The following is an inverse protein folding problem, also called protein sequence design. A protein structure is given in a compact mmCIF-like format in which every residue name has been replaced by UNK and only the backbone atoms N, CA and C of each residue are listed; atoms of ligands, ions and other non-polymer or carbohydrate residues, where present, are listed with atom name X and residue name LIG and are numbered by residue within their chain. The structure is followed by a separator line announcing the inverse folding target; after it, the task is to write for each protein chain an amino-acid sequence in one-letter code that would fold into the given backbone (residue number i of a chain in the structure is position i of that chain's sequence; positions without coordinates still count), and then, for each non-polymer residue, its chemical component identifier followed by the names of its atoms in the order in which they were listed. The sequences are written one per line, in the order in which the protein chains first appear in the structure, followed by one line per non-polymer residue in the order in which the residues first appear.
data_IF_412973865994
#
_entry.id   IF_412973865994
#
_cell.length_a   1.000
_cell.length_b   1.000
_cell.length_c   1.000
_cell.angle_alpha   90.00
_cell.angle_beta   90.00
_cell.angle_gamma   90.00
#
_symmetry.space_group_name_H-M   'P 1'
#
loop_
_entity.id
_entity.type
_entity.pdbx_description
1 polymer ?
#
# COMPACT_ATOMS: atom_id res chain seq x y z
N UNK A 1 -111.81 35.81 47.03
CA UNK A 1 -110.82 34.86 46.33
C UNK A 1 -111.37 35.50 45.05
N UNK A 2 -110.41 36.05 44.00
CA UNK A 2 -110.53 35.89 42.62
C UNK A 2 -110.71 35.23 41.92
N UNK A 3 -112.11 35.33 41.08
CA UNK A 3 -112.43 34.52 40.05
C UNK A 3 -110.92 34.64 38.84
N UNK A 4 -111.46 33.74 37.49
CA UNK A 4 -111.45 33.82 35.92
C UNK A 4 -111.76 32.87 35.39
N UNK A 5 -112.38 31.98 34.79
CA UNK A 5 -112.75 31.21 33.32
C UNK A 5 -111.76 30.97 32.67
N UNK A 6 -112.43 29.31 32.39
CA UNK A 6 -112.44 28.77 30.74
C UNK A 6 -111.87 28.88 30.00
N UNK A 7 -110.98 27.78 29.05
CA UNK A 7 -110.60 27.34 28.14
C UNK A 7 -110.31 28.08 27.05
N UNK A 8 -110.18 27.40 25.80
CA UNK A 8 -108.45 27.33 25.15
C UNK A 8 -108.06 27.48 23.91
N UNK A 9 -106.89 27.45 23.60
CA UNK A 9 -106.45 27.89 22.00
C UNK A 9 -105.15 28.85 22.30
N UNK A 10 -104.30 28.85 21.11
CA UNK A 10 -102.76 29.44 21.56
C UNK A 10 -101.76 29.53 22.85
N UNK A 11 -100.96 28.65 22.19
CA UNK A 11 -99.70 28.73 21.83
C UNK A 11 -98.63 27.64 22.22
N UNK A 12 -99.21 26.50 21.19
CA UNK A 12 -98.51 26.76 20.09
C UNK A 12 -96.74 26.77 20.70
N UNK A 13 -95.98 25.61 20.16
CA UNK A 13 -94.18 24.95 20.34
C UNK A 13 -93.54 25.18 21.37
N UNK A 14 -93.52 24.09 22.01
CA UNK A 14 -92.14 23.54 21.90
C UNK A 14 -92.45 21.97 21.52
N UNK A 15 -92.76 21.04 20.81
CA UNK A 15 -93.16 19.93 19.97
C UNK A 15 -92.99 19.18 21.45
N UNK A 16 -93.59 17.78 21.47
CA UNK A 16 -93.59 16.62 21.79
C UNK A 16 -93.26 16.00 20.25
N UNK A 17 -91.84 14.84 20.12
CA UNK A 17 -91.96 14.06 19.20
C UNK A 17 -91.00 12.87 20.09
N UNK A 18 -91.04 12.35 20.55
CA UNK A 18 -91.31 10.33 20.44
C UNK A 18 -90.13 10.02 20.03
N UNK A 19 -89.79 9.04 20.68
CA UNK A 19 -89.00 8.15 20.27
C UNK A 19 -88.10 7.60 19.02
N UNK A 20 -87.04 7.67 18.86
CA UNK A 20 -86.06 6.53 18.76
C UNK A 20 -84.89 6.48 19.22
N UNK A 21 -84.29 5.50 19.39
CA UNK A 21 -83.08 4.70 19.75
C UNK A 21 -81.78 6.29 19.33
N UNK A 22 -80.75 6.47 20.30
CA UNK A 22 -79.74 7.16 19.80
C UNK A 22 -79.01 5.67 19.14
N UNK A 23 -79.30 5.17 18.28
CA UNK A 23 -78.32 4.14 17.29
C UNK A 23 -77.00 5.69 16.80
N UNK A 24 -76.11 5.52 17.35
CA UNK A 24 -74.95 6.08 16.55
C UNK A 24 -74.88 5.44 15.15
N UNK A 25 -75.62 6.08 14.02
CA UNK A 25 -74.89 5.74 12.99
C UNK A 25 -73.64 6.09 12.76
N UNK A 26 -72.43 6.14 12.59
CA UNK A 26 -71.20 5.98 11.68
C UNK A 26 -71.21 6.23 10.48
N UNK A 27 -72.32 6.94 9.74
CA UNK A 27 -72.94 7.17 8.52
C UNK A 27 -71.39 7.49 7.35
N UNK A 28 -70.79 7.68 7.84
CA UNK A 28 -69.34 8.71 6.93
C UNK A 28 -67.98 7.51 6.59
N UNK A 29 -67.69 7.23 5.82
CA UNK A 29 -66.58 6.50 5.45
C UNK A 29 -65.54 7.80 5.05
N UNK A 30 -64.98 8.21 6.12
CA UNK A 30 -63.90 9.43 5.27
C UNK A 30 -62.41 8.92 4.81
N UNK A 31 -62.37 9.67 2.93
CA UNK A 31 -61.47 9.07 2.80
C UNK A 31 -60.46 9.77 3.66
N UNK A 32 -59.07 9.77 3.30
CA UNK A 32 -58.09 10.26 4.07
C UNK A 32 -57.02 10.98 3.86
N UNK A 33 -57.29 11.49 2.09
CA UNK A 33 -57.59 12.77 1.44
C UNK A 33 -57.89 13.78 2.09
N UNK A 34 -59.52 13.53 3.50
CA UNK A 34 -60.18 14.47 3.62
C UNK A 34 -60.14 14.43 5.19
N UNK A 35 -59.06 13.78 5.79
CA UNK A 35 -58.73 14.00 7.12
C UNK A 35 -57.11 14.88 7.42
N UNK A 36 -57.03 15.41 8.04
CA UNK A 36 -55.94 16.78 8.39
C UNK A 36 -55.45 16.00 9.77
N UNK A 37 -54.12 16.02 9.65
CA UNK A 37 -53.24 15.89 10.83
C UNK A 37 -51.95 16.78 10.72
N UNK A 38 -51.70 17.98 11.77
CA UNK A 38 -50.49 18.86 11.25
C UNK A 38 -50.62 19.76 10.42
N UNK A 39 -51.71 19.86 10.05
CA UNK A 39 -51.86 20.86 8.52
C UNK A 39 -51.69 19.98 7.21
N UNK A 40 -51.02 18.41 6.86
CA UNK A 40 -51.35 18.35 6.07
C UNK A 40 -52.70 17.36 5.78
N UNK A 41 -53.37 16.56 4.44
CA UNK A 41 -53.94 15.25 4.36
C UNK A 41 -53.24 14.06 5.34
N UNK A 42 -53.83 13.20 5.58
CA UNK A 42 -53.71 11.70 6.12
C UNK A 42 -52.85 11.09 4.53
N UNK A 43 -53.39 11.09 3.77
CA UNK A 43 -52.48 10.65 2.36
C UNK A 43 -51.35 11.40 2.32
N UNK A 44 -50.92 12.26 2.33
CA UNK A 44 -49.96 13.22 2.20
C UNK A 44 -48.69 13.11 3.23
N UNK A 45 -49.14 12.64 4.35
CA UNK A 45 -48.22 12.34 5.55
C UNK A 45 -48.03 10.78 5.35
N UNK A 46 -49.05 9.84 5.09
CA UNK A 46 -48.67 8.53 4.73
C UNK A 46 -47.85 8.29 3.40
N UNK A 47 -47.66 9.11 2.24
CA UNK A 47 -46.70 9.35 1.06
C UNK A 47 -45.53 9.38 1.67
N UNK A 48 -45.24 10.48 2.27
CA UNK A 48 -43.93 10.80 2.90
C UNK A 48 -43.65 9.78 3.59
N UNK A 49 -44.17 9.31 4.40
CA UNK A 49 -43.65 8.38 5.72
C UNK A 49 -43.14 7.03 4.54
N UNK A 50 -43.78 6.40 3.70
CA UNK A 50 -43.75 5.71 2.81
C UNK A 50 -42.28 6.20 1.98
N UNK A 51 -42.38 7.04 1.28
CA UNK A 51 -41.10 7.48 0.78
C UNK A 51 -39.45 7.41 1.66
N UNK A 52 -40.07 8.02 2.88
CA UNK A 52 -38.66 8.21 3.90
C UNK A 52 -38.53 6.43 4.16
N UNK A 53 -38.90 5.54 4.42
CA UNK A 53 -39.34 4.20 4.53
C UNK A 53 -38.54 3.30 3.63
N UNK A 54 -39.07 3.72 2.24
CA UNK A 54 -38.22 2.91 1.14
C UNK A 54 -36.67 4.07 0.90
N UNK A 55 -36.44 5.05 0.95
CA UNK A 55 -35.31 5.66 1.19
C UNK A 55 -34.06 5.12 2.25
N UNK A 56 -34.26 4.52 3.75
CA UNK A 56 -34.12 4.33 4.56
C UNK A 56 -33.76 3.16 4.16
N UNK A 57 -34.66 1.86 3.62
CA UNK A 57 -34.27 0.69 3.61
C UNK A 57 -33.80 1.02 1.70
N UNK A 58 -33.28 1.50 1.40
CA UNK A 58 -32.45 1.48 -0.04
C UNK A 58 -31.11 1.74 0.19
N UNK A 59 -31.08 2.76 1.61
CA UNK A 59 -29.37 3.12 2.10
C UNK A 59 -29.01 1.58 2.70
N UNK A 60 -30.07 1.36 3.47
CA UNK A 60 -29.58 -0.42 4.34
C UNK A 60 -29.03 -1.14 3.44
N UNK A 61 -29.91 -1.28 2.72
CA UNK A 61 -29.47 -2.39 1.43
C UNK A 61 -28.13 -2.53 0.71
N UNK A 62 -27.65 -1.32 0.65
CA UNK A 62 -26.74 -1.15 -0.14
C UNK A 62 -25.28 -0.22 0.89
N UNK A 63 -25.42 -0.33 2.11
CA UNK A 63 -24.42 -0.01 3.17
C UNK A 63 -23.61 -1.28 3.38
N UNK A 64 -22.41 -1.10 3.32
CA UNK A 64 -21.47 -2.48 4.38
C UNK A 64 -20.49 -1.52 4.71
N UNK A 65 -20.80 -1.84 5.76
CA UNK A 65 -19.52 -0.84 6.57
C UNK A 65 -19.26 -1.83 8.02
N UNK A 66 -18.30 -1.95 8.19
CA UNK A 66 -17.39 -3.02 9.38
C UNK A 66 -16.46 -2.30 9.98
N UNK A 67 -16.09 -2.11 11.19
CA UNK A 67 -14.80 -1.55 11.62
C UNK A 67 -13.53 -1.93 11.50
N UNK A 68 -12.85 -2.45 10.78
CA UNK A 68 -12.23 -2.87 9.64
C UNK A 68 -11.97 -2.07 8.84
N UNK A 69 -12.99 -1.67 8.10
CA UNK A 69 -12.78 -0.60 7.31
C UNK A 69 -12.94 0.81 7.12
N UNK A 70 -12.51 1.20 8.86
CA UNK A 70 -13.00 2.59 9.24
C UNK A 70 -11.60 2.62 10.00
N UNK A 71 -11.11 4.08 10.17
CA UNK A 71 -10.08 4.96 10.67
C UNK A 71 -10.60 4.46 12.47
N UNK A 72 -9.20 4.14 13.05
CA UNK A 72 -9.38 4.20 14.36
C UNK A 72 -10.50 5.59 14.92
N UNK A 73 -11.51 5.54 15.98
CA UNK A 73 -11.73 6.40 16.54
C UNK A 73 -12.90 7.24 15.50
N UNK A 74 -13.24 7.03 14.26
CA UNK A 74 -14.23 7.56 13.33
C UNK A 74 -15.29 6.30 13.33
N UNK A 75 -16.35 6.81 13.69
CA UNK A 75 -17.46 6.34 14.07
C UNK A 75 -18.63 6.28 12.72
N UNK A 76 -19.29 5.38 12.55
CA UNK A 76 -20.24 4.99 11.94
C UNK A 76 -22.15 4.01 11.86
N UNK A 77 -22.63 3.99 11.17
CA UNK A 77 -23.53 2.73 11.84
C UNK A 77 -23.63 2.02 10.79
N UNK A 78 -24.03 0.65 10.91
CA UNK A 78 -24.42 0.06 10.02
C UNK A 78 -25.82 -0.22 9.63
N UNK A 79 -26.09 -1.03 8.38
CA UNK A 79 -27.31 -1.30 7.62
C UNK A 79 -28.37 -1.83 8.72
N UNK A 80 -28.03 -2.23 9.73
CA UNK A 80 -29.16 -3.14 11.13
C UNK A 80 -28.96 -1.59 12.11
N UNK A 81 -28.38 -0.26 11.79
CA UNK A 81 -28.48 0.80 12.36
C UNK A 81 -27.61 0.52 14.10
N UNK A 82 -26.52 0.00 13.78
CA UNK A 82 -25.80 -0.53 15.13
C UNK A 82 -24.71 0.54 14.86
N UNK A 83 -24.23 0.99 15.71
CA UNK A 83 -22.80 2.02 15.88
C UNK A 83 -21.64 1.48 15.93
N UNK A 84 -20.56 1.79 14.88
CA UNK A 84 -19.61 1.09 15.11
C UNK A 84 -18.56 2.05 15.11
N UNK A 85 -17.51 1.64 16.08
CA UNK A 85 -16.23 2.43 15.81
C UNK A 85 -15.20 1.70 14.82
N UNK A 86 -14.26 2.64 14.24
CA UNK A 86 -13.38 1.96 12.85
C UNK A 86 -12.03 1.41 13.75
N UNK A 87 -11.24 0.48 13.52
CA UNK A 87 -10.35 0.27 14.13
C UNK A 87 -8.68 0.35 13.33
N UNK A 88 -8.92 0.52 11.80
CA UNK A 88 -7.63 0.76 11.25
C UNK A 88 -6.77 1.83 12.08
N UNK A 89 -5.26 1.24 12.08
CA UNK A 89 -4.61 2.27 13.25
C UNK A 89 -3.65 3.36 11.84
N UNK A 90 -3.75 4.59 12.05
CA UNK A 90 -3.03 5.30 11.13
C UNK A 90 -1.26 4.75 11.65
N UNK A 91 -0.85 4.54 10.42
CA UNK A 91 0.98 4.51 10.19
C UNK A 91 1.63 5.68 10.34
N UNK A 92 2.42 6.35 10.98
CA UNK A 92 3.02 7.36 11.11
C UNK A 92 4.17 7.50 10.10
N UNK A 93 3.92 7.89 9.31
CA UNK A 93 5.12 7.94 7.61
C UNK A 93 6.22 8.36 8.58
N UNK A 94 7.06 7.50 7.88
CA UNK A 94 8.64 7.47 7.80
C UNK A 94 9.42 7.53 6.77
N UNK A 95 10.43 7.41 6.75
CA UNK A 95 11.49 7.24 5.77
C UNK A 95 12.61 6.42 6.33
N UNK A 96 12.55 5.01 5.79
CA UNK A 96 13.14 4.12 5.62
C UNK A 96 14.67 3.83 4.87
N UNK A 97 15.74 3.88 5.42
CA UNK A 97 16.97 3.49 4.23
C UNK A 97 17.17 1.69 4.44
N UNK A 98 17.52 0.92 3.23
CA UNK A 98 17.81 0.08 3.26
C UNK A 98 19.17 -0.19 2.40
N UNK A 99 19.58 -0.95 3.16
CA UNK A 99 20.68 -1.59 2.78
C UNK A 99 20.77 -3.24 1.81
N UNK A 100 21.27 -3.19 0.93
CA UNK A 100 21.71 -4.90 -0.06
C UNK A 100 20.94 -6.15 0.69
N UNK A 101 20.26 -6.65 0.60
CA UNK A 101 19.44 -7.62 1.39
C UNK A 101 18.47 -7.46 2.69
N UNK A 102 18.40 -6.10 2.62
CA UNK A 102 17.64 -5.90 4.09
C UNK A 102 15.84 -6.13 3.59
N UNK A 103 15.15 -6.47 4.52
CA UNK A 103 13.37 -6.51 4.19
C UNK A 103 13.01 -5.61 5.03
N UNK A 104 12.33 -5.05 4.70
CA UNK A 104 11.32 -4.62 5.16
C UNK A 104 9.67 -4.46 5.25
N UNK A 105 8.95 -4.92 6.41
CA UNK A 105 8.24 -5.29 6.20
C UNK A 105 6.99 -4.52 6.40
N UNK A 106 6.35 -3.83 5.34
CA UNK A 106 5.05 -2.51 5.76
C UNK A 106 4.08 -2.55 7.13
N UNK A 107 3.73 -2.21 7.50
CA UNK A 107 2.65 -1.91 8.65
C UNK A 107 1.19 -2.13 7.97
N UNK A 108 0.65 -3.01 8.56
CA UNK A 108 -0.58 -3.02 8.34
C UNK A 108 -1.22 -1.45 8.81
N UNK A 109 -2.12 -0.88 8.32
CA UNK A 109 -2.96 0.09 8.58
C UNK A 109 -2.72 1.33 7.46
N UNK A 110 -3.62 2.48 7.86
CA UNK A 110 -3.68 3.54 7.12
C UNK A 110 -2.58 4.12 6.97
N UNK A 111 -1.78 4.52 5.85
CA UNK A 111 -0.54 5.55 5.31
C UNK A 111 -1.32 7.01 4.56
N UNK A 112 -0.77 7.65 4.92
CA UNK A 112 -1.21 9.00 4.57
C UNK A 112 -0.55 9.66 3.10
N UNK A 113 0.63 8.69 3.16
CA UNK A 113 1.15 8.64 1.69
C UNK A 113 2.49 9.85 1.77
N UNK A 114 2.96 9.61 2.65
CA UNK A 114 3.99 11.11 2.73
C UNK A 114 5.45 10.09 3.00
N UNK A 115 5.69 8.64 3.37
CA UNK A 115 6.69 8.05 4.09
C UNK A 115 7.16 7.16 2.82
N UNK A 116 8.28 7.49 3.26
CA UNK A 116 8.93 6.50 1.75
C UNK A 116 10.13 5.80 2.32
N UNK A 117 10.47 4.77 1.59
CA UNK A 117 11.47 3.83 1.29
C UNK A 117 12.80 3.99 0.62
N UNK A 118 13.76 4.13 0.58
CA UNK A 118 15.30 4.63 0.39
C UNK A 118 16.02 3.61 0.22
N UNK A 119 16.48 2.49 -1.18
CA UNK A 119 17.48 1.68 -1.16
C UNK A 119 18.51 2.75 -2.04
N UNK A 120 19.59 2.35 -1.57
CA UNK A 120 20.68 3.34 -2.57
C UNK A 120 21.09 2.37 -3.28
N UNK A 121 21.80 2.70 -4.60
CA UNK A 121 22.41 1.74 -5.65
C UNK A 121 23.48 1.29 -5.06
N UNK A 122 23.68 0.05 -4.98
CA UNK A 122 24.87 -0.37 -4.90
C UNK A 122 26.07 0.56 -5.78
N UNK A 123 27.04 1.12 -4.51
CA UNK A 123 28.20 1.47 -4.98
C UNK A 123 29.57 0.59 -5.12
N UNK A 124 30.35 0.90 -6.53
CA UNK A 124 31.17 -0.04 -6.36
C UNK A 124 32.14 1.45 -6.39
N UNK A 125 33.20 0.60 -6.49
CA UNK A 125 34.68 0.99 -7.27
C UNK A 125 35.56 0.51 -7.72
N UNK A 126 36.19 1.05 -8.25
CA UNK A 126 37.72 0.27 -9.52
C UNK A 126 38.81 0.10 -8.92
N UNK A 127 39.08 -0.90 -8.72
CA UNK A 127 40.56 -0.70 -8.03
C UNK A 127 41.70 -0.85 -9.01
N UNK A 128 42.41 -0.08 -9.04
CA UNK A 128 43.86 -0.58 -9.93
C UNK A 128 44.57 -0.68 -9.34
N UNK A 129 45.16 -2.61 -9.21
CA UNK A 129 46.06 -3.30 -8.35
C UNK A 129 47.37 -3.10 -8.96
N UNK A 130 47.25 -2.29 -10.01
CA UNK A 130 48.83 -2.61 -10.81
C UNK A 130 48.85 -3.18 -11.81
N UNK A 131 50.41 -3.34 -12.36
CA UNK A 131 50.69 -4.20 -13.45
C UNK A 131 52.19 -5.27 -12.50
N UNK A 132 52.46 -6.07 -13.57
CA UNK A 132 52.79 -7.41 -13.10
C UNK A 132 52.79 -8.14 -14.63
N UNK A 133 54.29 -8.70 -14.61
CA UNK A 133 54.61 -9.24 -15.64
C UNK A 133 55.00 -11.39 -15.14
N UNK A 134 54.33 -11.95 -14.27
CA UNK A 134 54.62 -13.19 -13.92
C UNK A 134 53.43 -13.98 -14.84
N UNK A 135 53.26 -15.05 -15.22
CA UNK A 135 52.42 -15.92 -16.20
C UNK A 135 51.27 -16.78 -15.44
N UNK A 136 51.24 -16.87 -13.83
CA UNK A 136 50.95 -17.70 -13.47
C UNK A 136 50.24 -17.48 -12.57
N UNK A 137 50.36 -16.72 -11.29
CA UNK A 137 49.87 -16.15 -10.18
C UNK A 137 50.52 -14.69 -9.61
N UNK A 138 49.41 -13.91 -8.84
CA UNK A 138 49.68 -12.46 -8.73
C UNK A 138 48.93 -12.00 -7.33
N UNK A 139 49.92 -10.82 -6.29
CA UNK A 139 48.84 -11.04 -5.55
C UNK A 139 49.33 -9.39 -5.35
N UNK A 140 48.35 -9.05 -4.47
CA UNK A 140 47.88 -7.57 -4.95
C UNK A 140 48.05 -6.79 -3.23
N UNK A 141 48.10 -5.74 -2.72
CA UNK A 141 47.72 -5.23 -1.31
C UNK A 141 46.91 -4.23 -1.98
N UNK A 142 45.14 -4.26 -0.87
CA UNK A 142 44.41 -3.48 -1.47
C UNK A 142 44.06 -2.26 0.07
N UNK A 143 44.99 -2.47 0.92
CA UNK A 143 44.56 -1.90 1.97
C UNK A 143 44.75 -0.14 2.37
N UNK A 144 45.67 0.31 1.16
CA UNK A 144 45.57 1.61 0.85
C UNK A 144 44.74 1.60 -0.15
N UNK A 145 43.89 1.13 -1.08
CA UNK A 145 43.09 1.48 -2.25
C UNK A 145 41.63 1.08 -1.70
N UNK A 146 41.44 0.40 -0.67
CA UNK A 146 39.78 0.08 -0.74
C UNK A 146 39.71 0.27 0.82
N UNK A 147 38.56 1.29 1.33
CA UNK A 147 38.39 1.00 2.73
C UNK A 147 37.42 0.21 3.36
N UNK A 148 37.70 -0.05 4.28
CA UNK A 148 37.44 -1.18 5.31
C UNK A 148 37.22 -2.74 4.28
N UNK A 149 38.26 -2.80 3.74
CA UNK A 149 38.49 -4.27 2.63
C UNK A 149 38.64 -5.51 4.35
N UNK A 150 38.97 -5.29 5.55
CA UNK A 150 38.62 -6.79 6.35
C UNK A 150 37.29 -6.68 5.97
N UNK A 151 36.36 -6.64 5.85
CA UNK A 151 34.84 -7.01 5.57
C UNK A 151 34.78 -7.40 4.15
N UNK A 152 36.20 -7.01 3.08
CA UNK A 152 35.99 -8.08 2.13
C UNK A 152 35.56 -9.71 2.21
N UNK A 153 35.38 -9.87 0.75
CA UNK A 153 35.45 -11.06 0.21
C UNK A 153 35.67 -11.36 -0.93
N UNK A 154 35.89 -12.69 -1.21
CA UNK A 154 36.40 -12.84 -2.37
C UNK A 154 35.40 -12.81 -3.70
N UNK A 155 33.96 -12.46 -3.38
CA UNK A 155 33.02 -12.36 -4.52
C UNK A 155 32.72 -10.70 -4.31
N UNK A 156 33.52 -9.86 -3.66
CA UNK A 156 33.48 -8.21 -3.86
C UNK A 156 34.49 -8.22 -4.88
N UNK A 157 35.16 -8.98 -5.65
CA UNK A 157 36.43 -8.79 -6.50
C UNK A 157 35.68 -9.15 -7.91
N UNK A 158 35.43 -8.60 -8.73
CA UNK A 158 35.13 -8.90 -10.03
C UNK A 158 36.47 -8.48 -10.89
N UNK A 159 37.29 -9.05 -11.89
CA UNK A 159 38.75 -8.68 -12.56
C UNK A 159 37.89 -7.61 -13.61
N UNK A 160 37.71 -7.22 -14.17
CA UNK A 160 37.75 -6.11 -15.26
C UNK A 160 37.87 -6.11 -16.62
N UNK A 161 39.33 -5.60 -16.16
CA UNK A 161 39.96 -5.65 -17.39
C UNK A 161 41.39 -6.34 -17.37
N UNK A 162 42.36 -6.17 -17.91
CA UNK A 162 43.66 -7.16 -18.31
C UNK A 162 44.09 -6.53 -19.63
N UNK A 163 44.80 -5.31 -19.25
CA UNK A 163 46.14 -4.76 -20.65
C UNK A 163 47.27 -5.49 -20.77
N UNK A 164 47.57 -6.12 -21.83
CA UNK A 164 48.80 -6.17 -22.55
C UNK A 164 49.56 -5.48 -23.11
N UNK A 165 50.94 -5.47 -22.54
CA UNK A 165 51.68 -4.21 -22.60
C UNK A 165 52.32 -5.01 -23.98
N UNK A 166 52.60 -4.09 -25.15
CA UNK A 166 52.53 -4.34 -26.96
C UNK A 166 51.74 -5.37 -27.63
N UNK A 167 50.57 -5.14 -27.26
CA UNK A 167 49.56 -5.52 -28.19
C UNK A 167 48.66 -4.03 -28.43
N UNK A 168 48.59 -4.22 -30.04
CA UNK A 168 47.76 -2.76 -30.25
C UNK A 168 46.78 -3.84 -30.51
N UNK A 169 46.06 -4.81 -30.16
CA UNK A 169 44.76 -5.54 -29.82
C UNK A 169 44.37 -5.07 -28.28
N UNK A 170 43.33 -3.93 -27.86
CA UNK A 170 42.92 -4.07 -26.80
C UNK A 170 41.81 -5.25 -26.34
N UNK A 171 42.42 -6.23 -25.95
CA UNK A 171 41.65 -7.61 -25.76
C UNK A 171 40.66 -7.41 -24.30
N UNK A 172 39.66 -7.52 -24.44
CA UNK A 172 38.50 -7.16 -23.29
C UNK A 172 39.17 -8.37 -22.23
N UNK A 173 38.24 -8.01 -21.08
CA UNK A 173 39.13 -9.60 -20.37
C UNK A 173 38.10 -10.91 -20.51
N UNK A 174 37.03 -10.68 -21.33
CA UNK A 174 36.41 -11.59 -21.72
C UNK A 174 37.12 -12.02 -23.34
N UNK A 175 37.82 -11.22 -24.21
CA UNK A 175 38.49 -12.05 -25.06
C UNK A 175 39.58 -13.10 -24.95
N UNK A 176 39.97 -13.51 -23.53
CA UNK A 176 40.85 -14.37 -23.17
C UNK A 176 40.33 -15.87 -23.17
N UNK A 177 39.14 -15.94 -23.74
CA UNK A 177 38.25 -16.80 -23.33
C UNK A 177 37.97 -17.97 -24.36
N UNK A 178 38.87 -17.29 -25.64
CA UNK A 178 38.85 -18.03 -27.56
C UNK A 178 40.57 -18.11 -27.79
N UNK A 179 41.02 -18.98 -27.00
CA UNK A 179 41.72 -19.73 -27.82
C UNK A 179 41.86 -21.19 -27.85
N UNK A 180 42.02 -22.08 -28.47
CA UNK A 180 41.42 -23.52 -28.47
C UNK A 180 42.41 -24.73 -27.71
N UNK A 181 42.14 -24.82 -26.42
CA UNK A 181 42.75 -25.29 -25.45
C UNK A 181 43.65 -25.15 -24.32
N UNK A 182 43.21 -23.79 -24.17
CA UNK A 182 43.62 -23.05 -22.86
C UNK A 182 42.41 -22.66 -21.79
N UNK A 183 42.27 -23.37 -20.42
CA UNK A 183 41.40 -22.43 -19.37
C UNK A 183 42.24 -21.70 -18.70
N UNK A 184 40.81 -21.27 -19.27
CA UNK A 184 41.68 -19.85 -17.78
C UNK A 184 40.65 -19.27 -17.14
N UNK A 185 41.04 -20.26 -15.60
CA UNK A 185 40.03 -20.07 -14.80
C UNK A 185 41.03 -18.40 -14.10
N UNK A 186 40.01 -17.37 -14.28
CA UNK A 186 40.13 -16.52 -13.63
C UNK A 186 39.78 -16.63 -12.05
N UNK A 187 40.11 -17.15 -11.46
CA UNK A 187 40.57 -17.64 -9.66
C UNK A 187 41.07 -16.50 -9.02
N UNK A 188 39.72 -14.79 -8.70
CA UNK A 188 40.32 -14.60 -7.86
C UNK A 188 40.34 -15.01 -6.23
N UNK A 189 40.95 -14.72 -5.27
CA UNK A 189 40.74 -14.89 -3.61
C UNK A 189 40.58 -13.93 -3.15
N UNK A 190 40.83 -13.97 -1.96
CA UNK A 190 40.91 -12.61 -1.01
C UNK A 190 41.30 -13.30 0.31
N UNK A 191 42.11 -12.88 0.73
CA UNK A 191 42.81 -12.94 2.44
C UNK A 191 41.94 -11.40 3.11
N UNK A 192 40.67 -11.66 3.93
CA UNK A 192 40.42 -10.76 4.73
C UNK A 192 41.29 -10.45 6.07
N UNK A 193 42.29 -11.00 6.61
CA UNK A 193 43.19 -10.47 7.15
C UNK A 193 44.79 -10.13 6.65
N UNK A 194 45.38 -10.16 5.82
CA UNK A 194 46.30 -10.05 5.57
C UNK A 194 45.70 -8.70 4.19
N UNK A 195 44.36 -8.25 3.92
CA UNK A 195 43.67 -7.87 2.14
C UNK A 195 45.10 -7.90 1.39
N UNK A 196 45.15 -8.98 1.22
CA UNK A 196 45.85 -9.44 -0.14
C UNK A 196 44.64 -10.10 -1.30
N UNK A 197 44.73 -9.80 -2.51
CA UNK A 197 43.58 -10.48 -3.55
C UNK A 197 44.97 -11.02 -4.23
N UNK A 198 44.60 -12.04 -4.28
CA UNK A 198 45.65 -12.88 -5.30
C UNK A 198 44.61 -13.38 -6.50
N UNK A 199 45.34 -12.49 -7.62
CA UNK A 199 44.83 -13.25 -9.01
C UNK A 199 45.33 -14.19 -9.79
N UNK A 200 44.66 -15.53 -10.08
CA UNK A 200 45.32 -16.31 -10.49
C UNK A 200 44.99 -16.10 -12.58
N UNK A 201 45.96 -16.62 -13.14
CA UNK A 201 46.08 -16.06 -14.72
C UNK A 201 46.86 -17.46 -15.23
N UNK A 202 46.73 -18.28 -16.25
CA UNK A 202 47.39 -19.36 -17.24
C UNK A 202 47.28 -18.59 -18.57
N UNK A 203 48.53 -17.94 -18.81
CA UNK A 203 48.80 -17.61 -20.51
C UNK A 203 49.68 -19.12 -20.93
N UNK A 204 49.44 -19.28 -22.22
CA UNK A 204 49.87 -20.41 -22.37
C UNK A 204 51.75 -19.61 -22.96
N UNK A 205 52.66 -20.72 -22.83
CA UNK A 205 54.18 -20.45 -23.26
C UNK A 205 53.93 -20.23 -24.95
N UNK A 206 53.55 -18.89 -25.19
CA UNK A 206 53.80 -18.04 -26.71
C UNK A 206 55.30 -17.83 -26.92
N UNK A 207 55.88 -19.08 -27.90
CA UNK A 207 57.14 -19.03 -28.21
C UNK A 207 57.46 -17.44 -28.86
N UNK A 208 58.80 -17.71 -28.25
CA UNK A 208 59.81 -15.99 -28.54
C UNK A 208 59.17 -14.44 -28.29
N UNK A 209 58.27 -14.52 -27.64
CA UNK A 209 57.53 -12.60 -27.19
C UNK A 209 58.30 -11.98 -26.03
N UNK A 210 58.58 -10.82 -26.11
CA UNK A 210 59.74 -10.51 -24.79
C UNK A 210 58.60 -10.21 -23.38
N UNK A 211 59.18 -8.53 -22.85
CA UNK A 211 58.45 -8.91 -21.64
C UNK A 211 56.75 -8.04 -21.70
N UNK A 212 56.05 -8.78 -21.34
CA UNK A 212 54.86 -8.35 -21.26
C UNK A 212 54.48 -7.70 -19.60
N UNK A 213 53.92 -6.80 -19.78
CA UNK A 213 52.81 -6.51 -18.38
C UNK A 213 51.56 -6.42 -18.68
N UNK A 214 50.72 -7.12 -17.83
CA UNK A 214 49.44 -7.06 -17.86
C UNK A 214 49.02 -6.29 -16.59
N UNK A 215 48.59 -5.00 -16.77
CA UNK A 215 47.44 -4.45 -15.69
C UNK A 215 46.10 -4.70 -15.50
N UNK A 216 45.99 -5.06 -13.69
CA UNK A 216 45.40 -5.49 -13.44
C UNK A 216 43.69 -4.55 -12.65
N UNK A 217 42.58 -4.47 -12.83
CA UNK A 217 41.87 -3.44 -12.24
C UNK A 217 40.32 -4.57 -11.96
N UNK A 218 40.05 -4.70 -10.94
CA UNK A 218 38.84 -5.30 -10.18
C UNK A 218 37.88 -4.20 -9.77
N UNK A 219 36.57 -4.70 -10.09
CA UNK A 219 35.18 -3.74 -9.87
C UNK A 219 35.13 -4.37 -8.24
N UNK A 220 35.84 -3.65 -7.24
CA UNK A 220 34.69 -3.98 -5.96
C UNK A 220 33.45 -3.39 -5.39
N UNK A 221 32.63 -4.03 -5.22
CA UNK A 221 31.17 -3.91 -4.59
C UNK A 221 31.16 -3.53 -3.29
N UNK A 222 31.15 -2.34 -2.76
CA UNK A 222 30.83 -2.08 -1.53
C UNK A 222 29.43 -2.86 -0.64
#
# INVERSE_FOLDING_TARGET
MKKVFKNPVVTFILGALIFSSISVYAAHKYAASNITYKDTTLDQALNTLYTKTNTYKNLTETTDVSSSNLLNGVKAYTNSGTLVTGSIPSIVSSNTNLTSGQVYTIPQGYHDGTGTITAPNSSYTMVDLGASNSRTQHTFDVKNKVSGWENLTAANFVMTDVVLAGSTSNRLAADINVVEGYSTMNLVSYNATTGIVTVKQSVGDAWGIGDFWFNYKLKCVK
#
